data_IF_298901866939
#
_entry.id   IF_298901866939
#
_cell.length_a   1.000
_cell.length_b   1.000
_cell.length_c   1.000
_cell.angle_alpha   90.00
_cell.angle_beta   90.00
_cell.angle_gamma   90.00
#
_symmetry.space_group_name_H-M   'P 1'
#
loop_
_entity.id
_entity.type
_entity.pdbx_description
1 polymer ?
#
# COMPACT_ATOMS: atom_id res chain seq x y z
N UNK A 1 5.71 -28.87 -16.77
CA UNK A 1 4.59 -29.25 -16.35
C UNK A 1 4.76 -28.05 -15.03
N UNK A 2 3.74 -27.38 -14.92
CA UNK A 2 3.86 -26.52 -13.76
C UNK A 2 2.76 -27.18 -12.54
N UNK A 3 3.66 -27.89 -11.51
CA UNK A 3 2.60 -28.32 -10.32
C UNK A 3 2.24 -26.99 -9.90
N UNK A 4 0.95 -27.30 -9.89
CA UNK A 4 -0.02 -26.40 -9.16
C UNK A 4 -0.91 -27.68 -8.07
N UNK A 5 -0.61 -27.01 -6.61
CA UNK A 5 -1.39 -28.14 -5.90
C UNK A 5 -3.02 -27.75 -6.41
N UNK A 6 -3.58 -28.74 -6.22
CA UNK A 6 -4.95 -29.49 -6.63
C UNK A 6 -6.22 -28.01 -6.41
N UNK A 7 -5.72 -27.13 -5.36
CA UNK A 7 -6.67 -26.24 -4.42
C UNK A 7 -5.99 -24.78 -4.85
N UNK A 8 -4.84 -24.44 -5.54
CA UNK A 8 -4.60 -23.19 -5.83
C UNK A 8 -5.35 -22.93 -7.13
N UNK A 9 -5.64 -21.11 -6.44
CA UNK A 9 -6.21 -20.30 -7.76
C UNK A 9 -5.12 -19.57 -8.26
N UNK A 10 -5.60 -19.07 -9.43
CA UNK A 10 -4.77 -18.53 -10.29
C UNK A 10 -5.72 -16.96 -10.37
N UNK A 11 -5.15 -15.96 -10.12
CA UNK A 11 -5.70 -14.25 -10.43
C UNK A 11 -4.64 -14.02 -10.87
N UNK A 12 -5.13 -13.45 -12.39
CA UNK A 12 -4.55 -12.10 -13.19
C UNK A 12 -4.86 -11.23 -12.58
N UNK A 13 -3.51 -10.41 -12.20
CA UNK A 13 -2.98 -9.18 -12.20
C UNK A 13 -3.78 -8.20 -13.06
N UNK A 14 -4.30 -7.04 -12.46
CA UNK A 14 -4.48 -5.82 -13.42
C UNK A 14 -3.85 -5.30 -14.25
N UNK A 15 -3.49 -4.42 -14.98
CA UNK A 15 -2.37 -3.23 -15.96
C UNK A 15 -2.12 -2.60 -15.01
N UNK A 16 -0.64 -2.10 -15.11
CA UNK A 16 -0.40 -1.26 -14.27
C UNK A 16 0.13 -1.54 -12.83
N UNK A 17 -0.11 -2.53 -11.86
CA UNK A 17 0.40 -2.73 -10.70
C UNK A 17 2.10 -3.02 -10.98
N UNK A 18 2.43 -1.73 -9.90
CA UNK A 18 3.81 -1.78 -10.22
C UNK A 18 5.01 -3.27 -9.62
N UNK A 19 5.94 -2.95 -9.85
CA UNK A 19 7.06 -4.34 -9.41
C UNK A 19 6.95 -4.34 -8.20
N UNK A 20 7.49 -3.32 -7.40
CA UNK A 20 6.86 -2.90 -6.03
C UNK A 20 6.49 -3.56 -5.27
N UNK A 21 4.92 -3.27 -5.62
CA UNK A 21 3.63 -3.80 -5.40
C UNK A 21 4.11 -5.23 -5.04
N UNK A 22 4.09 -5.87 -6.78
CA UNK A 22 3.93 -7.20 -6.63
C UNK A 22 5.00 -7.61 -5.74
N UNK A 23 6.28 -7.32 -5.47
CA UNK A 23 6.80 -7.62 -4.98
C UNK A 23 6.96 -8.07 -3.59
N UNK A 24 6.15 -7.12 -2.65
CA UNK A 24 6.11 -6.81 -1.49
C UNK A 24 4.67 -7.68 -0.92
N UNK A 25 3.90 -7.87 -1.94
CA UNK A 25 2.47 -9.12 -1.83
C UNK A 25 3.59 -10.58 -1.64
N UNK A 26 3.80 -10.44 -2.75
CA UNK A 26 4.69 -12.08 -2.95
C UNK A 26 5.60 -11.95 -1.42
N UNK A 27 5.89 -11.49 -0.76
CA UNK A 27 6.63 -11.20 0.47
C UNK A 27 5.36 -11.28 1.61
N UNK A 28 4.27 -10.79 1.37
CA UNK A 28 3.67 -10.55 2.72
C UNK A 28 2.86 -12.35 2.95
N UNK A 29 2.36 -12.07 1.73
CA UNK A 29 1.41 -13.49 1.71
C UNK A 29 1.84 -14.74 1.13
N UNK A 30 1.21 -15.52 1.10
CA UNK A 30 1.34 -17.37 0.98
C UNK A 30 1.28 -17.45 -0.92
N UNK A 31 1.75 -16.70 -2.06
CA UNK A 31 1.32 -16.38 -3.14
C UNK A 31 2.63 -16.48 -3.84
N UNK A 32 2.28 -17.30 -5.26
CA UNK A 32 3.78 -17.00 -6.28
C UNK A 32 3.51 -15.99 -7.31
N UNK A 33 4.21 -15.68 -7.93
CA UNK A 33 4.10 -14.76 -9.51
C UNK A 33 4.77 -14.82 -10.56
N UNK A 34 3.42 -14.89 -11.51
CA UNK A 34 3.77 -15.53 -12.69
C UNK A 34 3.95 -14.28 -13.97
N UNK A 35 5.03 -13.88 -14.61
CA UNK A 35 4.47 -12.61 -15.32
C UNK A 35 4.18 -12.51 -16.89
N UNK A 36 3.58 -14.09 -17.10
CA UNK A 36 2.79 -13.90 -18.73
C UNK A 36 1.53 -15.33 -18.24
N UNK A 37 0.42 -14.48 -18.58
CA UNK A 37 0.28 -12.94 -18.08
C UNK A 37 0.83 -13.05 -16.60
N UNK A 38 0.77 -11.76 -15.86
CA UNK A 38 1.09 -10.88 -14.67
C UNK A 38 0.09 -11.99 -13.98
N UNK A 39 0.52 -12.63 -12.86
CA UNK A 39 -0.64 -13.42 -12.31
C UNK A 39 0.15 -14.00 -10.53
N UNK A 40 -0.95 -13.88 -9.87
CA UNK A 40 -0.43 -14.65 -8.49
C UNK A 40 -1.18 -15.88 -8.45
N UNK A 41 -0.45 -16.84 -7.72
CA UNK A 41 -0.71 -18.08 -7.85
C UNK A 41 -0.70 -18.43 -6.28
N UNK A 42 -2.06 -19.04 -5.37
CA UNK A 42 -2.18 -19.20 -4.33
C UNK A 42 -3.46 -20.57 -3.96
N UNK A 43 -3.01 -20.13 -2.44
CA UNK A 43 -4.72 -20.56 -1.88
C UNK A 43 -5.73 -19.63 -1.95
N UNK A 44 -7.20 -19.97 -2.65
CA UNK A 44 -7.57 -18.54 -2.36
C UNK A 44 -8.04 -17.75 -1.37
N UNK A 45 -7.87 -18.39 0.26
CA UNK A 45 -7.81 -17.18 1.19
C UNK A 45 -6.27 -15.97 1.15
N UNK A 46 -5.52 -16.47 0.48
CA UNK A 46 -4.07 -15.90 0.15
C UNK A 46 -4.59 -14.59 -0.58
N UNK A 47 -5.10 -15.04 -1.86
CA UNK A 47 -5.36 -14.41 -2.93
C UNK A 47 -6.25 -13.52 -2.67
N UNK A 48 -7.57 -13.86 -1.70
CA UNK A 48 -8.12 -12.59 -1.31
C UNK A 48 -7.34 -11.75 -0.49
N UNK A 49 -6.74 -12.03 0.58
CA UNK A 49 -6.01 -10.97 1.15
C UNK A 49 -5.08 -10.43 0.46
N UNK A 50 -4.01 -10.74 -0.75
CA UNK A 50 -3.53 -10.05 -1.56
C UNK A 50 -4.35 -9.19 -2.52
N UNK A 51 -5.14 -9.46 -2.82
CA UNK A 51 -6.03 -8.41 -3.70
C UNK A 51 -6.29 -7.63 -3.06
N UNK A 52 -6.84 -8.03 -1.78
CA UNK A 52 -7.63 -6.91 -0.69
C UNK A 52 -6.31 -5.81 -0.69
N UNK A 53 -5.13 -6.41 0.02
CA UNK A 53 -3.76 -5.33 0.18
C UNK A 53 -3.61 -4.29 -0.80
N UNK A 54 -3.14 -5.25 -2.49
CA UNK A 54 -2.48 -4.40 -3.52
C UNK A 54 -3.78 -3.26 -3.78
N UNK A 55 -5.29 -3.18 -3.16
CA UNK A 55 -6.27 -2.22 -3.33
C UNK A 55 -5.83 -1.23 -2.69
N UNK A 56 -6.03 -1.49 -1.32
CA UNK A 56 -5.35 -0.50 -0.07
C UNK A 56 -4.04 -0.05 -0.07
N UNK A 57 -2.85 -0.74 -0.66
CA UNK A 57 -1.42 -0.10 -0.64
C UNK A 57 -1.67 1.06 -2.16
N UNK A 58 -2.22 0.76 -3.69
CA UNK A 58 -2.65 1.67 -4.61
C UNK A 58 -3.08 3.23 -3.90
N UNK A 59 -4.36 2.79 -3.49
CA UNK A 59 -5.25 4.04 -2.65
C UNK A 59 -4.19 4.71 -1.78
N UNK A 60 -3.22 4.06 -1.00
CA UNK A 60 -2.67 4.82 -0.04
C UNK A 60 -1.33 5.74 -0.64
N UNK A 61 -0.87 4.71 -1.09
CA UNK A 61 0.19 5.94 -2.43
C UNK A 61 -0.84 6.70 -2.88
N UNK A 62 -1.49 7.10 -3.81
CA UNK A 62 -2.41 8.05 -4.36
C UNK A 62 -2.58 8.45 -3.18
N UNK A 63 -2.85 8.81 -2.09
CA UNK A 63 -3.59 9.94 -1.06
C UNK A 63 -1.85 10.22 -0.50
N UNK A 64 -0.84 9.55 -0.40
CA UNK A 64 0.21 9.94 -0.15
C UNK A 64 0.92 11.06 -1.08
N UNK A 65 0.50 10.42 -2.40
CA UNK A 65 1.78 11.69 -3.37
C UNK A 65 0.87 12.57 -3.52
N UNK A 66 -0.38 12.50 -3.25
CA UNK A 66 -1.25 13.61 -3.14
C UNK A 66 -0.81 14.70 -2.21
N UNK A 67 -0.71 14.47 -1.24
CA UNK A 67 -0.45 15.52 0.26
C UNK A 67 1.69 15.41 -0.30
N UNK A 68 2.10 14.22 -0.52
CA UNK A 68 3.64 14.90 -0.71
C UNK A 68 3.83 15.89 -1.93
N UNK A 69 2.61 16.21 -2.78
CA UNK A 69 2.65 17.16 -3.50
C UNK A 69 2.81 18.56 -3.61
N UNK A 70 1.98 18.27 -2.29
CA UNK A 70 1.43 19.85 -1.69
C UNK A 70 2.40 20.23 -0.61
N UNK A 71 2.86 19.34 0.06
CA UNK A 71 3.99 19.75 0.80
C UNK A 71 5.35 19.73 -0.09
N UNK A 72 5.89 19.55 -0.82
CA UNK A 72 6.73 19.36 -1.80
C UNK A 72 6.28 21.92 -2.31
N UNK A 73 5.78 21.19 -2.89
CA UNK A 73 5.46 23.02 -3.41
C UNK A 73 5.41 24.03 -2.34
N UNK A 74 4.95 23.84 -0.87
CA UNK A 74 5.39 24.70 -0.26
C UNK A 74 6.40 24.51 0.88
N UNK A 75 7.44 23.79 -0.06
CA UNK A 75 8.47 23.24 1.36
C UNK A 75 8.35 22.81 2.62
N UNK A 76 7.62 22.52 2.90
CA UNK A 76 7.22 21.82 4.26
C UNK A 76 6.85 20.43 4.03
N UNK A 77 7.31 19.51 5.59
CA UNK A 77 7.69 18.37 5.78
C UNK A 77 6.05 17.79 6.42
N UNK A 78 5.26 17.46 5.68
CA UNK A 78 3.93 16.64 6.35
C UNK A 78 4.23 15.48 7.43
N UNK A 79 3.74 16.02 8.13
CA UNK A 79 3.51 14.71 9.35
C UNK A 79 2.14 13.89 9.08
N UNK A 80 2.12 12.73 9.48
CA UNK A 80 1.13 11.67 9.31
C UNK A 80 1.00 10.82 10.44
N UNK A 81 -0.05 10.74 10.92
CA UNK A 81 -0.39 9.87 12.08
C UNK A 81 -1.89 9.38 12.01
N UNK A 82 -2.04 7.83 12.31
CA UNK A 82 -3.08 7.40 12.73
C UNK A 82 -3.41 6.27 13.33
N UNK A 83 -4.24 6.26 14.41
CA UNK A 83 -4.43 5.50 15.31
C UNK A 83 -4.34 3.97 14.95
N UNK A 84 -5.39 3.89 13.86
CA UNK A 84 -5.44 2.11 13.33
C UNK A 84 -3.89 1.79 13.14
N UNK A 85 -3.32 0.88 13.93
CA UNK A 85 -2.05 0.04 13.44
C UNK A 85 -2.17 -0.08 12.22
N UNK A 86 -2.87 -1.08 11.95
CA UNK A 86 -2.75 -1.80 10.23
C UNK A 86 -3.04 -0.50 9.27
N UNK A 87 -3.19 0.68 9.42
CA UNK A 87 -3.34 1.50 8.55
C UNK A 87 -2.26 2.16 8.83
N UNK A 88 -1.61 2.40 9.69
CA UNK A 88 -0.53 3.32 9.39
C UNK A 88 0.81 2.63 9.08
N UNK A 89 0.84 1.03 9.48
CA UNK A 89 1.58 0.20 8.69
C UNK A 89 1.82 0.57 7.10
N UNK A 90 0.52 -0.15 6.94
CA UNK A 90 0.33 0.23 5.27
C UNK A 90 0.54 1.70 4.77
N UNK A 91 0.38 2.98 5.69
CA UNK A 91 1.19 4.22 5.09
C UNK A 91 2.43 4.11 5.14
N UNK A 92 3.06 3.84 6.09
CA UNK A 92 4.69 3.30 6.27
C UNK A 92 5.35 2.41 5.21
N UNK A 93 4.54 1.22 4.59
CA UNK A 93 4.92 0.80 3.35
C UNK A 93 4.87 1.40 2.22
N UNK A 94 3.40 2.04 2.28
CA UNK A 94 3.30 3.02 0.95
C UNK A 94 4.62 4.43 1.07
N UNK A 95 4.71 4.85 2.22
CA UNK A 95 5.76 5.75 1.50
C UNK A 95 6.76 5.99 1.16
N UNK A 96 7.44 4.73 1.29
CA UNK A 96 8.78 4.05 0.13
C UNK A 96 9.02 3.92 -0.77
N UNK A 97 7.78 3.67 -2.00
CA UNK A 97 7.61 3.48 -2.91
C UNK A 97 6.78 4.92 -3.47
N UNK A 98 7.14 6.12 -2.67
CA UNK A 98 6.44 7.45 -3.54
C UNK A 98 7.70 8.55 -3.98
N UNK A 99 7.87 9.24 -5.13
CA UNK A 99 8.93 9.88 -5.47
C UNK A 99 9.07 11.36 -4.46
N UNK A 100 8.50 11.50 -3.66
CA UNK A 100 8.38 13.22 -3.07
C UNK A 100 8.47 12.23 -1.39
N UNK A 101 8.61 11.09 -0.91
CA UNK A 101 8.43 10.86 0.73
C UNK A 101 9.38 11.35 1.52
N UNK A 102 10.72 12.45 0.98
CA UNK A 102 11.36 13.01 1.63
C UNK A 102 10.52 14.31 2.21
N UNK A 103 9.59 14.70 1.78
CA UNK A 103 8.43 15.42 2.37
C UNK A 103 7.55 14.70 2.86
N UNK A 104 7.27 13.20 3.50
CA UNK A 104 6.74 12.75 4.07
C UNK A 104 7.42 12.37 5.63
N UNK A 105 6.22 12.29 6.24
CA UNK A 105 7.08 11.90 7.88
C UNK A 105 5.63 10.77 8.60
N UNK A 106 5.74 9.52 8.67
CA UNK A 106 4.21 8.69 9.25
C UNK A 106 5.65 9.10 10.75
N UNK A 107 4.08 8.72 11.66
CA UNK A 107 4.23 9.49 12.97
C UNK A 107 4.02 7.67 13.95
N UNK A 108 4.48 7.57 14.68
CA UNK A 108 4.17 6.51 15.69
C UNK A 108 2.87 7.25 16.87
N UNK A 109 3.64 8.52 17.40
CA UNK A 109 3.34 9.18 18.61
C UNK A 109 1.87 10.45 17.90
N UNK A 110 0.99 10.50 18.67
CA UNK A 110 -0.29 10.99 18.42
C UNK A 110 0.32 12.56 18.20
N UNK A 111 -0.20 13.42 17.10
CA UNK A 111 0.12 14.88 16.81
C UNK A 111 -1.18 15.66 16.51
N UNK A 112 -1.31 17.12 17.07
CA UNK A 112 -2.11 17.91 16.58
C UNK A 112 -2.07 18.09 14.85
N UNK A 113 -3.41 18.55 14.56
CA UNK A 113 -3.32 18.98 12.86
C UNK A 113 -4.84 18.55 12.36
N UNK A 114 -4.51 18.89 10.73
CA UNK A 114 -6.19 18.48 10.17
C UNK A 114 -6.25 16.82 10.30
N UNK A 115 -8.03 16.61 10.22
CA UNK A 115 -8.54 15.03 10.61
C UNK A 115 -9.02 15.29 9.29
N UNK A 116 -8.59 14.19 8.29
CA UNK A 116 -9.06 13.39 7.11
C UNK A 116 -9.61 12.12 7.44
N UNK A 117 -10.56 11.73 6.60
CA UNK A 117 -11.12 10.67 6.31
C UNK A 117 -10.02 9.96 4.90
N UNK A 118 -9.47 8.62 5.81
CA UNK A 118 -9.13 8.08 4.34
C UNK A 118 -9.34 6.10 5.07
N UNK A 119 -9.80 5.74 4.16
CA UNK A 119 -10.41 3.83 4.43
C UNK A 119 -11.15 3.97 5.83
N UNK A 120 -12.04 4.83 5.68
CA UNK A 120 -12.95 4.90 7.02
C UNK A 120 -12.92 5.18 8.17
N UNK A 121 -11.12 5.18 8.25
CA UNK A 121 -10.19 5.63 9.21
C UNK A 121 -10.12 7.39 9.57
N UNK A 122 -9.73 7.64 10.62
CA UNK A 122 -9.42 9.22 11.14
C UNK A 122 -7.82 9.45 10.86
N UNK A 123 -7.09 9.91 9.61
CA UNK A 123 -5.70 10.32 9.63
C UNK A 123 -5.51 11.91 9.97
N UNK A 124 -4.48 12.22 10.99
CA UNK A 124 -4.34 13.41 11.42
C UNK A 124 -3.03 13.61 10.26
N UNK A 125 -2.80 15.30 10.17
CA UNK A 125 -2.26 15.89 9.13
C UNK A 125 -1.73 17.22 9.42
N UNK A 126 -0.41 17.33 9.94
CA UNK A 126 0.48 18.72 10.41
C UNK A 126 1.48 18.74 9.53
N UNK A 127 1.64 20.04 8.80
CA UNK A 127 2.47 20.98 7.72
C UNK A 127 3.59 21.34 8.70
#
# INVERSE_FOLDING_TARGET
MKLYDLDDEKFILPPGIPSSVIARVTQLFNVRYESEPPSLIGKREEIEKAKEFIKKLLEAKMFLKDIGKLAKRHKVKAKIYCEDDELRNLLKIAVQDIVFREYLEILDEKIEGEKIKFLDKEVIISV
#
